data_IF_123450694364
#
_entry.id   IF_123450694364
#
_cell.length_a   1.000
_cell.length_b   1.000
_cell.length_c   1.000
_cell.angle_alpha   90.00
_cell.angle_beta   90.00
_cell.angle_gamma   90.00
#
_symmetry.space_group_name_H-M   'P 1'
#
loop_
_entity.id
_entity.type
_entity.pdbx_description
1 polymer ?
#
# COMPACT_ATOMS: atom_id res chain seq x y z
N UNK A 1 2.44 1.31 11.51
CA UNK A 1 3.34 2.17 11.11
C UNK A 1 2.57 3.27 11.28
N UNK A 2 2.80 4.45 11.31
CA UNK A 2 2.11 5.50 10.91
C UNK A 2 3.04 7.12 10.51
N UNK A 3 3.06 7.55 9.70
CA UNK A 3 3.84 8.54 9.37
C UNK A 3 3.00 10.14 8.53
N UNK A 4 3.84 11.30 9.15
CA UNK A 4 3.10 12.05 8.31
C UNK A 4 3.07 12.66 6.62
N UNK A 5 4.31 12.07 6.66
CA UNK A 5 4.81 11.95 4.94
C UNK A 5 4.96 10.67 4.28
N UNK A 6 5.73 10.88 3.45
CA UNK A 6 6.17 9.55 2.72
C UNK A 6 6.96 8.47 3.45
N UNK A 7 6.35 7.08 2.90
CA UNK A 7 6.39 5.81 3.85
C UNK A 7 7.73 5.15 2.89
N UNK A 8 8.61 4.84 3.43
CA UNK A 8 9.93 4.28 2.24
C UNK A 8 10.04 2.92 3.30
N UNK A 9 9.83 1.75 3.13
CA UNK A 9 10.68 0.89 3.72
C UNK A 9 11.06 -0.31 2.96
N UNK A 10 11.86 -0.82 3.11
CA UNK A 10 12.87 -1.78 2.04
C UNK A 10 12.72 -3.09 3.19
N UNK A 11 11.63 -3.90 2.56
CA UNK A 11 11.26 -5.60 3.62
C UNK A 11 10.07 -5.08 3.86
N UNK A 12 9.53 -6.39 4.41
CA UNK A 12 8.33 -6.28 4.90
C UNK A 12 7.60 -5.77 5.67
N UNK A 13 6.51 -5.68 6.17
CA UNK A 13 6.10 -5.00 6.89
C UNK A 13 4.89 -5.89 7.99
N UNK A 14 4.81 -6.09 9.22
CA UNK A 14 4.07 -7.17 9.77
C UNK A 14 3.00 -6.64 9.84
N UNK A 15 2.78 -5.51 9.88
CA UNK A 15 1.36 -4.57 10.90
C UNK A 15 1.44 -3.80 9.31
N UNK A 16 0.55 -3.17 10.02
CA UNK A 16 -0.65 -1.96 8.90
C UNK A 16 0.43 -0.89 8.37
N UNK A 17 0.34 0.00 7.43
CA UNK A 17 0.96 1.10 7.51
C UNK A 17 0.21 2.37 6.74
N UNK A 18 -0.10 3.59 7.71
CA UNK A 18 -0.54 4.52 7.41
C UNK A 18 0.22 5.24 7.46
N UNK A 19 0.25 6.60 6.02
CA UNK A 19 0.91 7.49 5.78
C UNK A 19 0.60 8.68 4.71
N UNK A 20 0.42 9.69 5.29
CA UNK A 20 -0.41 10.87 4.34
C UNK A 20 -0.21 10.93 3.47
N UNK A 21 1.31 10.61 2.69
CA UNK A 21 2.64 10.72 1.38
C UNK A 21 2.06 9.35 0.75
N UNK A 22 2.95 9.10 0.18
CA UNK A 22 2.66 7.85 -0.76
C UNK A 22 3.91 6.98 0.03
N UNK A 23 3.04 5.75 -0.57
CA UNK A 23 3.67 4.47 0.05
C UNK A 23 4.59 3.78 -0.73
N UNK A 24 6.13 3.34 -0.44
CA UNK A 24 6.91 2.27 -1.28
C UNK A 24 7.34 1.53 -0.01
N UNK A 25 7.13 0.23 -0.90
CA UNK A 25 7.42 -0.98 1.00
C UNK A 25 7.43 -2.57 0.22
N UNK A 26 7.60 -2.72 0.31
CA UNK A 26 7.91 -4.83 -0.11
C UNK A 26 6.60 -5.34 0.20
N UNK A 27 6.77 -6.11 1.44
CA UNK A 27 5.41 -6.97 1.43
C UNK A 27 5.06 -6.26 2.74
N UNK A 28 3.62 -6.52 2.60
CA UNK A 28 3.22 -6.30 3.86
C UNK A 28 1.99 -6.67 4.20
N UNK A 29 1.71 -7.48 5.43
CA UNK A 29 1.37 -8.20 6.25
C UNK A 29 -0.30 -7.97 6.71
N UNK A 30 -0.43 -6.36 6.84
CA UNK A 30 -1.88 -6.45 7.27
C UNK A 30 -2.08 -5.25 6.26
N UNK A 31 -2.86 -4.18 6.53
CA UNK A 31 -3.60 -3.09 5.47
C UNK A 31 -2.64 -1.97 5.29
N UNK A 32 -2.90 -0.75 4.27
CA UNK A 32 -2.52 0.04 3.32
C UNK A 32 -3.59 1.03 3.81
N UNK A 33 -3.20 1.76 4.42
CA UNK A 33 -3.88 3.37 4.03
C UNK A 33 -2.84 4.75 3.82
N UNK A 34 -3.34 5.36 2.09
CA UNK A 34 -2.35 6.16 2.09
C UNK A 34 -2.89 7.32 1.48
N UNK A 35 -2.76 8.67 1.71
CA UNK A 35 -3.27 10.17 0.97
C UNK A 35 -2.47 10.05 -0.13
N UNK A 36 -1.66 9.77 -0.39
CA UNK A 36 -0.97 9.73 -2.45
C UNK A 36 -0.94 8.34 -2.36
N UNK A 37 -0.06 7.67 -3.20
CA UNK A 37 0.35 6.80 -4.39
C UNK A 37 0.88 5.94 -3.63
N UNK A 38 0.89 4.40 -4.12
CA UNK A 38 0.99 3.32 -2.99
C UNK A 38 1.76 2.08 -3.90
N UNK A 39 3.20 2.25 -3.81
CA UNK A 39 3.90 1.27 -4.28
C UNK A 39 4.55 0.02 -3.81
N UNK A 40 3.90 -1.14 -3.53
CA UNK A 40 4.05 -2.50 -2.79
C UNK A 40 4.03 -3.78 -3.61
N UNK A 41 4.68 -4.41 -2.89
CA UNK A 41 4.94 -6.03 -3.87
C UNK A 41 3.71 -6.84 -3.36
N UNK A 42 3.46 -7.32 -2.21
CA UNK A 42 1.95 -8.38 -2.07
C UNK A 42 1.54 -7.44 -0.50
N UNK A 43 0.18 -7.72 -0.60
CA UNK A 43 -0.25 -6.99 0.60
C UNK A 43 -1.54 -8.28 1.04
N UNK A 44 -1.28 -8.36 1.85
CA UNK A 44 -2.41 -9.18 2.51
C UNK A 44 -3.52 -8.65 3.05
N UNK A 45 -3.67 -7.44 3.58
CA UNK A 45 -4.89 -7.41 3.77
C UNK A 45 -5.40 -6.36 3.02
N UNK A 46 -6.18 -5.09 3.09
CA UNK A 46 -7.01 -4.30 2.05
C UNK A 46 -5.76 -3.29 1.87
N UNK A 47 -6.28 -2.24 0.88
CA UNK A 47 -5.05 -0.99 0.39
C UNK A 47 -6.02 -0.06 -0.45
N UNK A 48 -6.01 0.97 0.85
CA UNK A 48 -6.52 2.23 0.53
C UNK A 48 -5.59 3.47 0.25
N UNK A 49 -5.58 3.71 -1.32
CA UNK A 49 -4.98 5.11 -1.30
C UNK A 49 -6.21 6.15 -1.93
N UNK A 50 -5.59 7.60 -1.39
CA UNK A 50 -6.40 8.73 -2.21
C UNK A 50 -5.79 8.84 -3.93
N UNK A 51 -4.22 8.31 -4.38
CA UNK A 51 -3.59 8.02 -5.62
C UNK A 51 -4.04 7.04 -6.11
N UNK A 52 -2.69 7.00 -7.17
CA UNK A 52 -2.66 5.51 -7.38
C UNK A 52 -2.02 4.41 -6.54
N UNK A 53 -2.63 3.28 -7.61
CA UNK A 53 -1.93 1.90 -6.36
C UNK A 53 -1.11 0.79 -7.09
N UNK A 54 -0.19 0.57 -7.45
CA UNK A 54 0.40 -0.17 -7.85
C UNK A 54 1.46 -1.63 -6.83
N UNK A 55 0.79 -2.54 -7.25
CA UNK A 55 1.04 -3.68 -6.47
C UNK A 55 1.60 -4.56 -7.10
N UNK A 56 2.14 -5.92 -6.59
CA UNK A 56 1.92 -7.07 -7.22
C UNK A 56 0.50 -8.13 -7.08
N UNK A 57 0.35 -8.33 -5.57
CA UNK A 57 -0.72 -9.04 -5.32
C UNK A 57 -1.21 -8.75 -4.22
N UNK A 58 -2.08 -8.58 -4.17
CA UNK A 58 -3.44 -7.98 -3.58
C UNK A 58 -4.29 -9.28 -2.66
N UNK A 59 -4.15 -9.86 -1.69
CA UNK A 59 -5.38 -10.59 -1.36
C UNK A 59 -6.64 -9.93 -0.74
N UNK A 60 -6.88 -8.79 0.07
CA UNK A 60 -8.10 -8.07 0.08
C UNK A 60 -8.39 -6.59 -0.83
N UNK A 61 -8.93 -6.16 -0.35
CA UNK A 61 -10.04 -5.22 -1.62
C UNK A 61 -8.63 -3.99 -1.42
N UNK A 62 -9.09 -3.44 -2.61
CA UNK A 62 -8.48 -2.00 -3.06
C UNK A 62 -9.36 -1.08 -3.13
N UNK A 63 -8.76 0.05 -2.26
CA UNK A 63 -9.91 0.97 -2.62
C UNK A 63 -9.11 2.25 -3.27
N UNK A 64 -9.13 3.38 -4.64
CA UNK A 64 -8.49 3.64 -4.92
C UNK A 64 -9.12 5.05 -5.42
N UNK A 65 -8.38 5.88 -5.07
CA UNK A 65 -9.31 7.51 -6.08
C UNK A 65 -9.02 7.18 -7.31
N UNK A 66 -7.39 6.57 -7.96
CA UNK A 66 -6.66 7.16 -8.93
C UNK A 66 -6.53 5.65 -9.71
N UNK A 67 -5.11 5.43 -10.79
CA UNK A 67 -5.62 4.70 -11.10
C UNK A 67 -5.26 3.34 -10.24
N UNK A 68 -5.30 2.15 -10.34
CA UNK A 68 -5.13 0.87 -10.06
C UNK A 68 -4.05 -0.06 -10.70
N UNK A 69 -3.00 -0.56 -10.24
CA UNK A 69 -2.36 -1.44 -11.58
C UNK A 69 -1.95 -2.44 -10.49
N UNK A 70 -2.60 -3.75 -10.35
CA UNK A 70 -1.73 -4.86 -9.84
C UNK A 70 -2.12 -5.93 -10.68
N UNK A 71 -1.02 -6.84 -10.41
CA UNK A 71 -0.81 -8.10 -11.35
C UNK A 71 -1.00 -8.92 -10.19
N UNK A 72 -2.56 -9.52 -10.52
CA UNK A 72 -2.83 -10.56 -9.77
C UNK A 72 -3.06 -11.79 -11.06
N UNK A 73 -3.51 -13.26 -10.00
CA UNK A 73 -3.77 -14.30 -10.94
C UNK A 73 -5.30 -14.77 -10.39
#
# INVERSE_FOLDING_TARGET
>A
MHTDGNATIKGYVSGNVDAHGNVQCGDVGGSIDANGSVDCNNVDGNVDASGNVTCNDVSGDIDAMGGVSVKRR
#
